data_IF_504443234076
#
_entry.id   IF_504443234076
#
_cell.length_a   1.000
_cell.length_b   1.000
_cell.length_c   1.000
_cell.angle_alpha   90.00
_cell.angle_beta   90.00
_cell.angle_gamma   90.00
#
_symmetry.space_group_name_H-M   'P 1'
#
loop_
_entity.id
_entity.type
_entity.pdbx_description
1 polymer ?
#
# COMPACT_ATOMS: atom_id res chain seq x y z
N UNK A 1 -18.63 68.38 -35.12
CA UNK A 1 -17.31 68.35 -35.43
C UNK A 1 -16.06 67.67 -34.90
N UNK A 2 -15.38 67.12 -35.44
CA UNK A 2 -13.74 66.51 -35.58
C UNK A 2 -13.49 66.71 -33.60
N UNK A 3 -13.26 65.09 -33.39
CA UNK A 3 -11.57 64.14 -34.08
C UNK A 3 -10.57 64.79 -33.81
N UNK A 4 -9.60 64.05 -33.32
CA UNK A 4 -8.40 63.86 -33.04
C UNK A 4 -7.63 63.64 -31.84
N UNK A 5 -6.83 62.65 -31.17
CA UNK A 5 -5.74 61.84 -31.78
C UNK A 5 -5.05 62.40 -31.64
N UNK A 6 -3.88 61.44 -30.97
CA UNK A 6 -2.26 61.24 -31.32
C UNK A 6 -1.11 62.27 -30.47
N UNK A 7 0.14 61.58 -29.78
CA UNK A 7 1.54 62.13 -29.78
C UNK A 7 2.35 61.48 -29.43
N UNK A 8 2.82 60.42 -30.20
CA UNK A 8 3.80 59.43 -29.55
C UNK A 8 5.09 59.89 -29.37
N UNK A 9 6.12 59.19 -28.35
CA UNK A 9 7.40 58.84 -28.51
C UNK A 9 8.78 60.47 -28.19
N UNK A 10 9.56 60.01 -28.33
CA UNK A 10 10.27 59.20 -27.20
C UNK A 10 12.14 60.28 -26.81
N UNK A 11 12.91 59.68 -26.74
CA UNK A 11 14.39 60.07 -26.29
C UNK A 11 14.47 60.50 -25.00
N UNK A 12 15.89 60.41 -24.06
CA UNK A 12 17.16 59.97 -24.09
C UNK A 12 18.22 60.11 -22.74
N UNK A 13 18.83 59.56 -23.23
CA UNK A 13 19.79 58.95 -22.26
C UNK A 13 20.69 59.94 -21.33
N UNK A 14 20.69 60.02 -20.15
CA UNK A 14 22.15 59.75 -19.38
C UNK A 14 22.89 59.87 -18.31
N UNK A 15 23.62 59.05 -17.85
CA UNK A 15 24.70 59.15 -16.50
C UNK A 15 24.18 60.10 -15.29
N UNK A 16 24.94 59.14 -14.54
CA UNK A 16 25.09 59.84 -12.85
C UNK A 16 25.34 58.56 -11.98
N UNK A 17 26.89 58.14 -11.89
CA UNK A 17 27.54 57.83 -10.59
C UNK A 17 27.06 56.90 -9.41
N UNK A 18 27.93 55.56 -9.22
CA UNK A 18 27.97 54.80 -8.57
C UNK A 18 28.57 55.53 -7.17
N UNK A 19 28.30 55.02 -5.82
CA UNK A 19 29.09 54.00 -4.67
C UNK A 19 28.41 52.99 -3.95
N UNK A 20 28.46 51.80 -3.89
CA UNK A 20 28.88 51.03 -2.76
C UNK A 20 28.04 50.91 -1.61
N UNK A 21 27.55 49.43 -1.30
CA UNK A 21 27.06 49.70 0.36
C UNK A 21 26.21 48.38 0.62
N UNK A 22 26.67 47.19 0.79
CA UNK A 22 26.41 45.40 1.68
C UNK A 22 25.13 45.41 1.54
N UNK A 23 25.20 43.80 0.96
CA UNK A 23 24.63 42.73 1.05
C UNK A 23 25.13 41.80 2.31
N UNK A 24 24.12 41.08 3.36
CA UNK A 24 24.71 40.82 4.46
C UNK A 24 23.14 39.74 4.74
N UNK A 25 23.20 38.03 4.51
CA UNK A 25 23.70 37.51 4.78
C UNK A 25 22.79 36.38 4.46
N UNK A 26 23.44 34.85 3.43
CA UNK A 26 22.98 33.54 4.02
C UNK A 26 23.80 32.57 4.97
N UNK A 27 23.34 32.13 5.81
CA UNK A 27 23.96 30.95 6.87
C UNK A 27 24.29 29.45 5.88
N UNK A 28 25.04 29.58 5.43
CA UNK A 28 25.77 28.15 5.36
C UNK A 28 26.59 27.70 6.23
N UNK A 29 26.18 26.50 6.80
CA UNK A 29 27.56 25.73 7.94
C UNK A 29 27.98 24.81 7.18
N UNK A 30 29.10 25.14 7.55
CA UNK A 30 30.66 24.60 6.34
C UNK A 30 30.94 22.75 7.33
N UNK A 31 30.95 21.59 6.47
CA UNK A 31 31.93 20.39 6.20
C UNK A 31 32.94 20.57 6.54
N UNK A 32 33.93 19.80 7.11
CA UNK A 32 35.16 19.75 7.03
C UNK A 32 35.77 18.54 7.26
N UNK A 33 36.34 17.94 6.49
CA UNK A 33 36.85 16.70 6.11
C UNK A 33 37.60 16.54 6.98
N UNK A 34 38.08 15.11 7.90
CA UNK A 34 39.94 15.16 8.24
C UNK A 34 39.93 13.75 7.85
N UNK A 35 40.84 13.63 6.72
CA UNK A 35 41.03 11.74 7.28
C UNK A 35 42.08 11.62 8.07
N UNK A 36 42.19 10.54 8.44
CA UNK A 36 43.66 9.55 8.37
C UNK A 36 43.33 8.04 9.37
N UNK A 37 43.71 6.86 8.16
CA UNK A 37 43.63 5.64 8.56
C UNK A 37 44.15 4.69 10.06
N UNK A 38 43.79 4.03 10.02
CA UNK A 38 44.45 2.86 10.22
C UNK A 38 43.43 1.41 10.26
N UNK A 39 43.86 0.39 9.44
CA UNK A 39 43.03 -1.23 10.03
C UNK A 39 43.52 -1.83 11.17
N UNK A 40 42.60 -2.40 11.77
CA UNK A 40 42.70 -3.37 12.16
C UNK A 40 41.32 -4.81 12.26
N UNK A 41 41.85 -5.92 12.05
CA UNK A 41 40.92 -6.64 11.88
C UNK A 41 40.28 -7.02 13.16
N UNK A 42 39.17 -7.94 13.17
CA UNK A 42 38.18 -8.98 14.36
C UNK A 42 38.47 -10.09 13.78
N UNK A 43 39.30 -10.93 13.76
CA UNK A 43 39.60 -12.18 13.73
C UNK A 43 39.43 -13.25 15.11
N UNK A 44 38.45 -14.30 15.70
CA UNK A 44 37.87 -14.88 16.40
C UNK A 44 38.15 -15.84 17.00
N UNK A 45 37.97 -16.75 18.14
CA UNK A 45 38.49 -17.78 19.00
C UNK A 45 38.79 -17.34 20.39
N UNK A 46 38.22 -18.28 21.10
CA UNK A 46 37.63 -19.46 22.06
C UNK A 46 37.99 -19.75 22.91
N UNK A 47 36.64 -19.96 24.05
CA UNK A 47 37.02 -21.43 25.21
C UNK A 47 38.01 -20.77 26.48
N UNK A 48 37.48 -20.73 27.60
CA UNK A 48 37.23 -22.32 28.29
C UNK A 48 36.59 -21.54 29.83
N UNK A 49 35.77 -22.27 30.22
CA UNK A 49 35.45 -23.68 31.39
C UNK A 49 35.95 -23.30 32.47
N UNK A 50 34.98 -23.23 33.30
CA UNK A 50 35.20 -24.14 34.72
C UNK A 50 33.82 -24.92 35.17
N UNK A 51 34.01 -25.98 35.32
CA UNK A 51 32.51 -26.66 35.71
C UNK A 51 32.70 -26.84 37.30
N UNK A 52 31.56 -26.89 37.83
CA UNK A 52 31.61 -28.21 39.17
C UNK A 52 30.41 -29.05 38.87
N UNK A 53 30.23 -30.36 38.70
CA UNK A 53 29.55 -31.50 38.83
C UNK A 53 28.64 -31.76 39.79
N UNK A 54 27.29 -31.53 39.68
CA UNK A 54 26.30 -32.68 40.93
C UNK A 54 25.70 -33.38 39.84
N UNK A 55 25.43 -34.73 39.91
CA UNK A 55 24.95 -35.56 38.99
C UNK A 55 24.04 -36.31 39.82
N UNK A 56 22.76 -36.91 39.97
CA UNK A 56 21.30 -36.90 39.51
C UNK A 56 20.40 -37.99 40.80
N UNK A 57 18.88 -37.27 40.91
CA UNK A 57 18.25 -38.01 40.82
C UNK A 57 17.13 -38.10 39.94
N UNK A 58 16.60 -39.46 39.81
CA UNK A 58 15.57 -39.90 38.74
C UNK A 58 14.23 -40.17 39.27
N UNK A 59 13.23 -39.39 38.51
CA UNK A 59 11.97 -39.58 38.80
C UNK A 59 11.22 -39.41 36.82
N UNK A 60 10.78 -40.66 36.41
CA UNK A 60 9.24 -40.82 36.26
C UNK A 60 8.82 -39.70 35.24
N UNK A 61 8.91 -40.63 33.90
CA UNK A 61 7.49 -40.03 32.78
C UNK A 61 6.29 -40.11 32.84
N UNK A 62 5.45 -39.13 32.65
CA UNK A 62 4.06 -38.95 32.76
C UNK A 62 3.75 -39.32 30.68
N UNK A 63 2.25 -39.48 31.05
CA UNK A 63 2.10 -40.88 30.17
C UNK A 63 1.46 -40.31 28.56
N UNK A 64 1.47 -41.03 27.34
CA UNK A 64 1.15 -40.70 26.07
C UNK A 64 0.10 -40.79 26.30
N UNK A 65 -0.56 -39.02 26.29
CA UNK A 65 -2.12 -38.88 25.86
C UNK A 65 -2.10 -38.81 24.03
N UNK A 66 -2.79 -39.75 23.59
CA UNK A 66 -3.35 -39.68 22.14
C UNK A 66 -4.01 -38.65 21.57
N UNK A 67 -3.74 -38.62 20.26
CA UNK A 67 -4.65 -37.72 19.60
C UNK A 67 -5.28 -36.57 19.60
N UNK A 68 -5.56 -35.50 19.02
CA UNK A 68 -6.29 -34.47 18.83
C UNK A 68 -5.33 -33.38 17.65
N UNK A 69 -4.63 -34.09 16.61
CA UNK A 69 -4.13 -33.15 15.45
C UNK A 69 -5.73 -32.06 14.94
N UNK A 70 -5.66 -30.95 15.29
CA UNK A 70 -6.59 -30.80 14.78
C UNK A 70 -6.79 -30.58 12.94
N UNK A 71 -7.30 -30.90 12.12
CA UNK A 71 -7.25 -30.84 10.68
C UNK A 71 -6.90 -29.38 10.24
N UNK A 72 -5.83 -29.16 9.63
CA UNK A 72 -6.13 -27.68 8.63
C UNK A 72 -7.35 -27.63 8.44
N UNK A 73 -8.00 -26.69 7.52
CA UNK A 73 -9.21 -26.61 7.12
C UNK A 73 -8.77 -26.94 6.02
N UNK A 74 -9.55 -27.84 5.37
CA UNK A 74 -8.57 -28.39 3.47
C UNK A 74 -9.20 -27.55 2.53
N UNK A 75 -8.26 -27.15 1.89
CA UNK A 75 -8.48 -25.62 0.79
C UNK A 75 -9.61 -26.61 -0.06
N UNK A 76 -10.67 -25.97 0.67
CA UNK A 76 -11.71 -25.60 -0.66
C UNK A 76 -11.68 -24.32 -1.45
N UNK A 77 -10.90 -24.42 -2.82
CA UNK A 77 -10.97 -23.71 -3.61
C UNK A 77 -12.15 -24.18 -3.98
N UNK A 78 -12.93 -23.32 -4.53
CA UNK A 78 -14.35 -23.74 -5.24
C UNK A 78 -14.14 -24.11 -6.80
N UNK A 79 -13.77 -25.38 -6.80
CA UNK A 79 -13.41 -25.42 -8.29
C UNK A 79 -14.88 -25.21 -9.21
N UNK A 80 -14.67 -23.61 -9.68
CA UNK A 80 -15.61 -23.60 -10.63
C UNK A 80 -15.99 -24.51 -11.51
N UNK A 81 -16.33 -25.32 -11.59
CA UNK A 81 -17.12 -26.07 -12.78
C UNK A 81 -16.97 -25.28 -13.79
N UNK A 82 -15.46 -25.01 -14.52
CA UNK A 82 -15.12 -24.36 -16.01
C UNK A 82 -16.06 -25.50 -16.79
N UNK A 83 -17.25 -25.25 -17.34
CA UNK A 83 -17.47 -25.43 -18.33
C UNK A 83 -16.48 -26.14 -19.66
N UNK A 84 -16.25 -27.08 -19.36
CA UNK A 84 -15.25 -27.40 -20.77
C UNK A 84 -15.93 -27.55 -21.75
N UNK A 85 -16.05 -26.22 -22.52
CA UNK A 85 -16.03 -26.28 -24.16
C UNK A 85 -15.28 -26.49 -24.64
N UNK A 86 -14.83 -28.29 -25.16
CA UNK A 86 -14.22 -28.38 -26.33
C UNK A 86 -13.98 -27.64 -27.30
N UNK A 87 -12.58 -27.43 -27.98
CA UNK A 87 -11.92 -26.53 -28.98
C UNK A 87 -12.61 -26.73 -29.86
N UNK A 88 -12.91 -25.58 -30.91
CA UNK A 88 -13.68 -25.89 -31.76
C UNK A 88 -12.08 -25.54 -32.66
N UNK A 89 -11.80 -26.14 -33.80
CA UNK A 89 -10.80 -26.84 -34.92
C UNK A 89 -11.07 -25.85 -36.12
N UNK A 90 -11.66 -24.38 -35.76
CA UNK A 90 -11.36 -23.42 -36.78
C UNK A 90 -10.24 -22.23 -36.72
N UNK A 91 -9.68 -22.49 -37.85
CA UNK A 91 -8.44 -21.89 -37.71
C UNK A 91 -8.54 -20.28 -38.42
N UNK A 92 -8.94 -19.88 -37.26
CA UNK A 92 -8.78 -17.95 -37.57
C UNK A 92 -7.66 -17.51 -36.77
N UNK A 93 -6.69 -16.82 -37.19
CA UNK A 93 -5.79 -16.15 -36.66
C UNK A 93 -6.08 -15.57 -34.90
N UNK A 94 -5.51 -15.62 -33.84
CA UNK A 94 -5.86 -14.71 -32.78
C UNK A 94 -5.57 -13.40 -33.33
N UNK A 95 -6.46 -12.91 -33.34
CA UNK A 95 -6.47 -11.36 -33.67
C UNK A 95 -7.21 -10.96 -31.86
N UNK A 96 -6.17 -10.21 -31.27
CA UNK A 96 -6.69 -9.54 -29.86
C UNK A 96 -7.20 -8.47 -30.47
N UNK A 97 -8.69 -8.48 -29.58
CA UNK A 97 -9.89 -7.52 -29.93
C UNK A 97 -8.96 -6.03 -29.79
N UNK A 98 -9.07 -5.36 -30.45
CA UNK A 98 -8.08 -3.73 -30.79
C UNK A 98 -8.07 -3.18 -29.09
N UNK A 99 -7.44 -3.01 -28.43
CA UNK A 99 -7.00 -2.51 -27.32
C UNK A 99 -7.42 -3.13 -25.96
N UNK A 100 -6.83 -4.53 -25.82
CA UNK A 100 -6.95 -4.79 -24.39
C UNK A 100 -6.40 -3.79 -23.50
N UNK A 101 -7.20 -3.59 -22.64
CA UNK A 101 -6.63 -2.36 -21.48
C UNK A 101 -7.01 -3.57 -19.80
N UNK A 102 -6.43 -3.65 -19.49
CA UNK A 102 -5.93 -4.11 -17.95
C UNK A 102 -6.88 -3.43 -17.29
N UNK A 103 -7.98 -4.07 -16.23
CA UNK A 103 -8.58 -2.95 -15.25
C UNK A 103 -6.96 -2.32 -14.52
N UNK A 104 -7.34 -1.38 -13.61
CA UNK A 104 -6.67 -1.02 -12.39
C UNK A 104 -7.37 -1.33 -11.38
N UNK A 105 -6.55 -1.18 -10.02
CA UNK A 105 -7.38 -1.14 -8.92
C UNK A 105 -5.63 -0.31 -7.95
N UNK A 106 -6.41 1.57 -8.08
CA UNK A 106 -5.32 2.39 -6.71
C UNK A 106 -5.70 2.08 -5.81
N UNK A 107 -4.89 2.38 -5.56
CA UNK A 107 -4.69 2.76 -3.64
C UNK A 107 -4.28 3.60 -3.26
N UNK A 108 -4.96 4.65 -2.25
CA UNK A 108 -4.39 5.70 -1.95
C UNK A 108 -4.48 6.02 -0.43
N UNK A 109 -3.42 6.49 -0.13
CA UNK A 109 -3.27 6.42 1.31
C UNK A 109 -1.83 6.86 1.89
N UNK A 110 -1.56 6.78 3.17
CA UNK A 110 -0.64 7.09 4.25
C UNK A 110 0.57 6.12 3.81
N UNK A 111 1.61 6.08 4.89
CA UNK A 111 2.58 5.02 4.91
C UNK A 111 2.23 3.69 4.68
N UNK A 112 1.17 3.75 5.38
CA UNK A 112 0.38 1.96 5.50
C UNK A 112 0.79 1.89 4.03
N UNK A 113 -0.26 2.54 3.26
CA UNK A 113 0.14 2.07 1.63
C UNK A 113 1.23 2.05 1.06
N UNK A 114 2.05 3.24 1.24
CA UNK A 114 3.16 3.54 0.58
C UNK A 114 4.48 2.24 0.95
N UNK A 115 4.52 1.72 2.29
CA UNK A 115 5.47 0.62 2.38
C UNK A 115 4.70 -0.65 2.11
N UNK A 116 3.50 -0.70 1.72
CA UNK A 116 2.21 -1.63 1.02
C UNK A 116 2.93 -2.81 -0.07
N UNK A 117 4.05 -1.69 -0.62
CA UNK A 117 4.69 -2.34 -1.86
C UNK A 117 6.35 -2.75 -1.66
N UNK A 118 7.29 -2.00 -0.09
CA UNK A 118 8.62 -2.36 0.16
C UNK A 118 8.58 -3.13 1.72
N UNK A 119 7.64 -3.59 2.13
CA UNK A 119 7.59 -4.55 3.21
C UNK A 119 7.85 -5.66 2.44
N UNK A 120 8.44 -6.51 3.23
CA UNK A 120 8.20 -8.02 3.26
C UNK A 120 6.66 -8.56 3.26
N UNK A 121 6.34 -9.22 2.15
CA UNK A 121 4.70 -9.25 2.43
C UNK A 121 4.00 -8.47 2.28
N UNK A 122 4.36 -7.44 1.51
CA UNK A 122 3.60 -6.01 1.62
C UNK A 122 1.88 -6.41 1.25
N UNK A 123 1.07 -5.60 1.91
CA UNK A 123 -0.33 -6.01 1.05
C UNK A 123 -0.61 -5.58 0.08
N UNK A 124 -0.01 -4.43 -0.64
CA UNK A 124 -0.06 -3.93 -2.04
C UNK A 124 0.40 -4.95 -3.08
N UNK A 125 1.38 -5.36 -2.62
CA UNK A 125 2.08 -6.80 -3.42
C UNK A 125 1.21 -7.70 -3.64
N UNK A 126 1.13 -8.40 -1.93
CA UNK A 126 -0.22 -9.49 -1.92
C UNK A 126 -0.96 -9.42 -2.92
N UNK A 127 -1.83 -8.19 -3.06
CA UNK A 127 -2.83 -7.71 -3.86
C UNK A 127 -2.93 -7.76 -5.86
N UNK A 128 -1.36 -7.40 -5.51
CA UNK A 128 -0.48 -7.30 -7.17
C UNK A 128 -0.38 -9.15 -7.73
N UNK A 129 -0.17 -9.72 -6.28
CA UNK A 129 -0.26 -11.21 -6.83
C UNK A 129 -1.50 -11.66 -7.31
N UNK A 130 -2.67 -11.85 -6.49
CA UNK A 130 -3.67 -12.05 -6.18
C UNK A 130 -4.95 -11.84 -7.68
N UNK A 131 -4.52 -10.24 -7.96
CA UNK A 131 -4.77 -10.10 -9.20
C UNK A 131 -4.10 -10.31 -10.79
N UNK A 132 -2.72 -10.99 -10.39
CA UNK A 132 -1.98 -11.56 -11.33
C UNK A 132 -2.57 -11.92 -12.98
N UNK A 133 -2.38 -11.09 -13.67
CA UNK A 133 -2.75 -10.49 -15.30
C UNK A 133 -4.11 -10.42 -14.90
N UNK A 134 -4.70 -9.76 -13.99
CA UNK A 134 -6.13 -9.36 -14.21
C UNK A 134 -6.39 -8.00 -14.04
N UNK A 135 -5.59 -6.85 -12.93
CA UNK A 135 -5.51 -5.42 -12.76
C UNK A 135 -3.80 -5.42 -12.21
N UNK A 136 -3.51 -4.05 -12.61
CA UNK A 136 -2.61 -3.33 -12.30
C UNK A 136 -2.98 -2.67 -10.55
N UNK A 137 -2.19 -2.98 -9.87
CA UNK A 137 -2.09 -2.31 -8.42
C UNK A 137 -1.36 -1.23 -8.56
N UNK A 138 -1.89 -0.04 -8.66
CA UNK A 138 -1.32 1.05 -8.68
C UNK A 138 -1.18 1.91 -7.02
N UNK A 139 0.07 1.69 -6.38
CA UNK A 139 0.61 2.21 -5.47
C UNK A 139 0.41 3.83 -5.41
N UNK A 140 -0.35 4.61 -4.78
CA UNK A 140 0.02 5.88 -4.73
C UNK A 140 -0.41 6.08 -2.92
N UNK A 141 0.72 5.62 -1.94
CA UNK A 141 0.79 6.03 -0.70
C UNK A 141 1.63 7.72 -0.39
N UNK A 142 1.32 7.71 0.60
CA UNK A 142 2.52 9.14 0.97
C UNK A 142 2.61 9.26 2.28
N UNK A 143 3.47 8.57 2.61
CA UNK A 143 4.12 8.49 4.20
C UNK A 143 4.01 9.96 4.80
N UNK A 144 3.76 9.77 6.02
CA UNK A 144 3.39 10.92 7.11
C UNK A 144 1.98 11.65 6.46
N UNK A 145 1.98 11.54 5.32
CA UNK A 145 0.45 12.82 4.96
C UNK A 145 -1.05 12.20 5.86
N UNK A 146 -1.67 13.44 6.00
CA UNK A 146 -3.11 12.98 6.61
C UNK A 146 -4.02 13.11 5.29
N UNK A 147 -5.24 13.02 6.09
CA UNK A 147 -6.44 13.56 4.87
C UNK A 147 -6.85 14.87 4.62
N UNK A 148 -5.76 15.89 5.34
CA UNK A 148 -5.89 17.29 4.87
C UNK A 148 -5.00 17.61 3.76
N UNK A 149 -3.50 17.08 3.79
CA UNK A 149 -2.59 16.74 2.44
C UNK A 149 -3.51 16.22 1.00
N UNK A 150 -3.72 15.25 1.32
CA UNK A 150 -5.00 13.88 0.93
C UNK A 150 -5.82 14.60 -0.27
N UNK A 151 -6.78 15.71 0.90
CA UNK A 151 -7.31 16.23 -0.22
C UNK A 151 -7.06 17.34 -1.43
N UNK A 152 -5.52 17.78 -0.80
CA UNK A 152 -4.89 18.83 -2.01
C UNK A 152 -4.36 17.92 -3.32
N UNK A 153 -3.99 16.41 -2.88
CA UNK A 153 -3.15 15.58 -4.18
C UNK A 153 -4.39 14.94 -4.60
N UNK A 154 -5.14 14.88 -4.23
CA UNK A 154 -6.82 14.04 -4.95
C UNK A 154 -6.82 14.29 -6.26
N UNK A 155 -6.76 15.58 -6.94
CA UNK A 155 -7.43 16.08 -8.11
C UNK A 155 -6.00 15.24 -9.24
N UNK A 156 -4.55 15.54 -8.59
CA UNK A 156 -3.45 15.01 -9.58
C UNK A 156 -3.38 13.10 -9.35
N UNK A 157 -3.55 12.86 -8.42
CA UNK A 157 -3.74 11.45 -8.27
C UNK A 157 -4.90 10.91 -9.23
N UNK A 158 -5.75 10.93 -9.60
CA UNK A 158 -6.91 11.16 -10.49
C UNK A 158 -6.57 11.31 -11.69
N UNK A 159 -5.91 12.13 -11.97
CA UNK A 159 -5.13 12.37 -13.61
C UNK A 159 -4.53 11.66 -13.86
N UNK A 160 -3.81 11.41 -12.97
CA UNK A 160 -2.56 10.41 -13.01
C UNK A 160 -3.09 8.97 -13.55
N UNK A 161 -4.85 8.25 -13.87
CA UNK A 161 -4.87 7.21 -13.82
C UNK A 161 -6.24 6.93 -14.83
N UNK A 162 -6.16 6.36 -15.56
CA UNK A 162 -7.21 6.30 -16.47
C UNK A 162 -8.59 5.63 -15.99
N UNK A 163 -10.03 6.48 -15.57
CA UNK A 163 -10.53 6.18 -14.35
C UNK A 163 -11.53 5.01 -15.51
N UNK A 164 -11.29 5.40 -17.38
CA UNK A 164 -12.25 4.13 -18.11
C UNK A 164 -11.50 2.90 -17.44
N UNK A 165 -10.56 2.36 -16.90
CA UNK A 165 -9.62 1.48 -16.46
C UNK A 165 -9.67 1.18 -15.03
N UNK A 166 -9.86 1.94 -14.31
CA UNK A 166 -10.35 2.05 -12.81
C UNK A 166 -11.12 1.14 -12.23
N UNK A 167 -11.28 -0.02 -12.02
CA UNK A 167 -12.14 -0.73 -11.61
C UNK A 167 -12.62 -0.45 -10.19
N UNK A 168 -11.61 0.18 -9.34
CA UNK A 168 -12.12 0.61 -8.05
C UNK A 168 -11.12 1.13 -7.38
N UNK A 169 -11.26 2.50 -6.66
CA UNK A 169 -10.19 3.06 -5.92
C UNK A 169 -10.75 2.46 -4.20
N UNK A 170 -8.94 2.60 -3.77
CA UNK A 170 -9.36 2.12 -2.02
C UNK A 170 -8.65 3.42 -1.55
N UNK A 171 -9.26 3.85 -0.46
CA UNK A 171 -8.75 5.08 -0.16
C UNK A 171 -8.67 4.78 1.91
N UNK A 172 -7.33 4.66 1.66
CA UNK A 172 -7.00 4.22 3.32
C UNK A 172 -5.98 5.32 4.05
N UNK A 173 -6.79 6.32 5.09
CA UNK A 173 -6.15 7.73 6.04
C UNK A 173 -6.64 7.61 7.18
N UNK A 174 -5.92 8.22 8.01
CA UNK A 174 -6.22 8.07 8.83
C UNK A 174 -5.74 7.99 10.36
N UNK A 175 -4.58 7.16 10.31
CA UNK A 175 -3.53 6.88 11.11
C UNK A 175 -2.96 7.85 11.27
N UNK A 176 -2.43 8.82 10.24
CA UNK A 176 -1.83 9.82 10.61
C UNK A 176 -2.57 11.23 11.66
N UNK A 177 -3.68 11.18 10.92
CA UNK A 177 -5.20 11.81 11.43
C UNK A 177 -5.35 12.21 12.58
N UNK A 178 -5.11 11.01 13.45
CA UNK A 178 -5.57 10.17 14.55
C UNK A 178 -4.43 10.73 16.14
N UNK A 179 -3.91 11.69 15.71
CA UNK A 179 -2.57 11.85 16.21
C UNK A 179 -3.40 12.19 17.31
N UNK A 180 -2.81 11.81 18.64
CA UNK A 180 -2.75 12.69 19.82
C UNK A 180 -2.30 13.72 20.00
N UNK A 181 -3.06 14.92 20.28
CA UNK A 181 -3.40 16.22 20.17
C UNK A 181 -2.15 16.77 21.55
N UNK A 182 -1.70 15.65 22.22
CA UNK A 182 -1.06 16.29 23.39
C UNK A 182 0.43 15.28 23.06
N UNK A 183 0.79 14.50 22.12
CA UNK A 183 1.82 14.26 21.59
C UNK A 183 2.57 14.58 21.13
N UNK A 184 4.00 14.58 20.76
CA UNK A 184 5.04 15.35 19.90
C UNK A 184 4.69 15.74 18.51
N UNK A 185 3.87 14.70 17.91
CA UNK A 185 3.38 14.86 16.69
C UNK A 185 2.76 15.70 16.29
N UNK A 186 1.68 16.42 17.20
CA UNK A 186 -0.17 17.10 16.78
C UNK A 186 0.12 17.99 16.08
N UNK A 187 1.23 18.46 15.51
CA UNK A 187 1.32 19.23 14.00
C UNK A 187 0.42 18.24 13.14
N UNK A 188 0.21 16.96 13.02
CA UNK A 188 -0.63 15.81 12.17
C UNK A 188 -2.06 16.43 12.35
N UNK A 189 -2.65 16.94 13.72
CA UNK A 189 -3.94 16.40 13.49
C UNK A 189 -5.04 17.14 12.97
N UNK A 190 -5.85 16.50 12.53
CA UNK A 190 -7.46 16.58 11.82
C UNK A 190 -8.17 16.59 12.66
N UNK A 191 -9.40 17.33 13.29
CA UNK A 191 -10.52 17.16 14.09
C UNK A 191 -11.11 15.90 13.19
N UNK A 192 -11.82 15.32 14.06
CA UNK A 192 -12.72 13.81 13.06
C UNK A 192 -13.94 14.67 12.18
N UNK A 193 -14.51 15.65 12.61
CA UNK A 193 -15.26 16.61 11.86
C UNK A 193 -14.51 16.98 10.25
N UNK A 194 -13.42 17.67 10.26
CA UNK A 194 -12.46 17.54 8.56
C UNK A 194 -12.36 16.18 8.21
N UNK A 195 -12.17 15.80 9.21
CA UNK A 195 -11.52 13.70 8.64
C UNK A 195 -12.53 13.18 7.75
N UNK A 196 -13.78 13.49 8.33
CA UNK A 196 -15.06 12.78 7.94
C UNK A 196 -15.34 14.02 6.70
N UNK A 197 -15.10 14.90 6.86
CA UNK A 197 -15.48 16.08 5.36
C UNK A 197 -14.96 15.76 4.61
N UNK A 198 -12.95 15.39 5.14
CA UNK A 198 -12.25 15.44 3.66
C UNK A 198 -11.93 13.52 3.30
N UNK A 199 -12.58 12.49 4.23
CA UNK A 199 -12.84 11.32 3.31
C UNK A 199 -14.02 11.47 2.77
N UNK A 200 -15.05 12.20 2.54
CA UNK A 200 -16.27 12.25 1.77
C UNK A 200 -15.46 12.93 0.55
N UNK A 201 -14.95 14.41 0.49
CA UNK A 201 -14.06 14.66 -0.57
C UNK A 201 -13.19 14.09 -1.57
N UNK A 202 -12.55 13.01 -1.02
CA UNK A 202 -11.55 12.34 -1.96
C UNK A 202 -12.45 11.23 -2.74
N UNK A 203 -13.31 10.69 -1.58
CA UNK A 203 -14.71 9.90 -2.89
C UNK A 203 -15.27 10.69 -3.77
N UNK A 204 -15.91 12.03 -3.74
CA UNK A 204 -16.16 12.82 -4.38
C UNK A 204 -15.06 13.02 -5.70
N UNK A 205 -14.02 13.40 -5.34
CA UNK A 205 -13.33 13.74 -6.63
C UNK A 205 -12.58 12.46 -7.67
N UNK A 206 -13.10 11.28 -6.80
CA UNK A 206 -12.35 10.01 -7.33
C UNK A 206 -13.68 9.78 -8.39
N UNK A 207 -14.98 10.04 -7.58
CA UNK A 207 -16.12 9.84 -8.52
C UNK A 207 -16.50 10.46 -9.57
N UNK A 208 -15.85 12.15 -9.41
CA UNK A 208 -16.43 13.26 -10.78
C UNK A 208 -15.52 12.93 -11.75
N UNK A 209 -14.10 12.34 -10.83
CA UNK A 209 -12.98 12.02 -12.21
C UNK A 209 -13.82 10.54 -13.45
N UNK A 210 -14.68 9.98 -12.53
CA UNK A 210 -15.20 9.13 -13.56
C UNK A 210 -15.18 7.41 -12.93
N UNK A 211 -14.22 7.53 -11.81
CA UNK A 211 -13.95 6.05 -11.17
C UNK A 211 -15.55 5.49 -10.70
N UNK A 212 -16.18 4.89 -10.43
CA UNK A 212 -17.43 4.33 -10.71
C UNK A 212 -17.57 3.25 -9.33
N UNK A 213 -16.39 2.70 -8.85
CA UNK A 213 -16.39 1.83 -7.71
C UNK A 213 -15.03 2.79 -6.96
N UNK A 214 -15.24 2.99 -5.26
CA UNK A 214 -14.12 3.77 -4.76
C UNK A 214 -14.89 2.93 -3.12
N UNK A 215 -13.94 2.31 -2.20
CA UNK A 215 -14.26 2.11 -0.97
C UNK A 215 -13.55 2.67 -0.28
N UNK A 216 -13.50 2.93 1.01
CA UNK A 216 -12.92 3.30 2.27
C UNK A 216 -12.32 2.58 3.20
N UNK A 217 -11.17 2.22 3.73
CA UNK A 217 -10.65 1.68 4.41
C UNK A 217 -10.54 2.45 6.03
N UNK A 218 -10.88 1.57 7.51
CA UNK A 218 -10.36 2.59 8.81
C UNK A 218 -9.08 2.36 9.11
N UNK A 219 -8.83 3.28 9.63
CA UNK A 219 -7.22 3.42 10.37
C UNK A 219 -7.12 1.83 11.48
N UNK A 220 -6.24 1.17 10.99
CA UNK A 220 -5.81 0.23 11.91
C UNK A 220 -5.35 0.70 13.48
N UNK A 221 -5.76 -0.48 14.36
CA UNK A 221 -5.35 0.11 15.89
C UNK A 221 -3.59 0.27 16.15
N UNK A 222 -3.77 1.19 17.07
CA UNK A 222 -2.22 1.20 17.49
C UNK A 222 -1.64 0.78 18.92
N UNK A 223 -0.48 0.26 19.38
CA UNK A 223 -0.27 -0.10 20.44
C UNK A 223 0.15 0.64 21.42
N UNK A 224 -0.38 1.32 22.19
CA UNK A 224 -0.68 2.70 23.55
C UNK A 224 1.11 2.79 24.06
N UNK A 225 1.69 0.84 24.43
CA UNK A 225 3.30 1.00 24.68
C UNK A 225 4.13 1.30 23.76
N UNK A 226 3.70 0.40 22.85
CA UNK A 226 5.24 0.61 22.12
C UNK A 226 5.29 2.51 21.39
N UNK A 227 3.69 2.83 21.33
CA UNK A 227 4.05 4.35 20.85
C UNK A 227 4.84 5.14 22.37
N UNK A 228 4.41 5.13 23.15
CA UNK A 228 4.97 5.34 24.67
C UNK A 228 6.36 5.09 24.61
N UNK A 229 6.99 4.16 24.36
CA UNK A 229 8.23 3.82 24.11
C UNK A 229 9.05 4.48 23.17
N UNK A 230 8.67 4.89 21.63
CA UNK A 230 8.67 5.60 20.68
C UNK A 230 8.52 7.19 20.91
N UNK A 231 8.27 7.43 21.68
CA UNK A 231 8.18 8.73 22.06
C UNK A 231 8.61 9.06 23.66
N UNK A 232 9.82 8.96 23.98
CA UNK A 232 10.41 8.60 25.45
C UNK A 232 10.40 10.43 26.27
N UNK A 233 9.42 10.45 27.06
CA UNK A 233 9.89 12.10 27.62
C UNK A 233 8.41 12.84 27.43
N UNK A 234 7.82 12.00 26.50
CA UNK A 234 6.01 12.87 25.94
C UNK A 234 5.38 11.91 25.98
N UNK A 235 3.57 12.75 26.21
CA UNK A 235 2.61 11.52 26.01
C UNK A 235 2.96 10.94 24.56
N UNK A 236 2.05 9.50 24.44
CA UNK A 236 2.58 8.95 23.16
C UNK A 236 1.69 9.41 22.21
N UNK A 237 2.27 9.48 21.05
CA UNK A 237 1.97 10.44 19.82
C UNK A 237 0.60 9.82 19.06
N UNK A 238 0.15 8.34 19.25
CA UNK A 238 -1.08 7.76 18.76
C UNK A 238 -1.62 6.86 20.30
N UNK A 239 -2.92 7.00 20.41
CA UNK A 239 -3.80 6.51 21.21
C UNK A 239 -4.76 5.09 20.71
N UNK A 240 -4.55 4.50 20.96
CA UNK A 240 -6.34 3.34 20.75
C UNK A 240 -7.31 3.87 20.72
N UNK A 241 -7.55 4.79 22.28
CA UNK A 241 -8.91 4.97 22.47
C UNK A 241 -9.26 6.45 21.57
N UNK A 242 -7.93 6.81 20.65
CA UNK A 242 -8.72 7.92 19.67
C UNK A 242 -8.56 7.40 18.17
N UNK A 243 -7.69 6.62 18.22
CA UNK A 243 -7.69 5.72 16.81
C UNK A 243 -8.87 5.27 16.60
N UNK A 244 -10.20 4.82 17.49
CA UNK A 244 -11.09 4.10 17.00
C UNK A 244 -12.33 5.21 16.96
N UNK A 245 -12.03 6.28 17.45
CA UNK A 245 -12.92 7.01 17.30
C UNK A 245 -12.91 7.47 15.57
N UNK A 246 -11.54 7.50 15.11
CA UNK A 246 -11.33 7.87 13.74
C UNK A 246 -11.80 6.70 12.86
N UNK A 247 -11.96 5.51 13.39
CA UNK A 247 -12.39 4.40 12.70
C UNK A 247 -14.23 4.21 12.80
N UNK A 248 -14.19 4.96 13.47
CA UNK A 248 -15.57 5.22 13.64
C UNK A 248 -16.43 6.13 12.72
N UNK A 249 -15.79 7.59 12.92
CA UNK A 249 -15.85 8.19 11.93
C UNK A 249 -16.00 8.12 10.57
N UNK A 250 -14.85 7.31 10.19
CA UNK A 250 -14.56 6.63 8.57
C UNK A 250 -15.62 5.75 8.02
N UNK A 251 -16.20 5.05 9.39
CA UNK A 251 -17.42 4.36 8.60
C UNK A 251 -18.34 5.14 8.57
N UNK A 252 -18.93 6.13 9.57
CA UNK A 252 -19.86 7.04 9.26
C UNK A 252 -19.89 8.11 8.09
N UNK A 253 -18.57 8.23 7.54
CA UNK A 253 -18.26 9.03 6.54
C UNK A 253 -18.48 8.36 5.09
N UNK A 254 -18.01 7.50 5.42
CA UNK A 254 -18.34 5.97 4.14
C UNK A 254 -19.97 5.68 4.05
N UNK A 255 -20.46 5.88 4.67
CA UNK A 255 -22.27 5.19 4.75
C UNK A 255 -23.06 6.44 4.24
N UNK A 256 -22.53 8.12 4.75
CA UNK A 256 -23.11 9.34 4.18
C UNK A 256 -22.76 9.47 2.31
N UNK A 257 -21.72 8.89 2.21
CA UNK A 257 -21.12 8.74 0.70
C UNK A 257 -21.66 7.88 -0.10
N UNK A 258 -22.19 6.89 0.50
CA UNK A 258 -22.66 5.47 0.18
C UNK A 258 -21.58 4.45 -0.65
N UNK A 259 -20.82 4.58 0.05
CA UNK A 259 -19.17 3.45 -0.36
C UNK A 259 -19.62 2.87 0.77
N UNK A 260 -18.98 1.35 0.43
CA UNK A 260 -18.27 0.47 0.92
C UNK A 260 -17.16 0.86 2.08
N UNK A 261 -17.54 0.42 3.16
CA UNK A 261 -15.75 0.39 4.48
C UNK A 261 -15.43 -0.61 4.66
N UNK A 262 -14.34 -0.97 4.85
CA UNK A 262 -13.37 -1.88 5.66
C UNK A 262 -12.96 -1.45 6.87
N UNK A 263 -13.43 -2.06 7.92
CA UNK A 263 -13.49 -1.80 9.17
C UNK A 263 -12.45 -2.04 9.58
N UNK A 264 -11.08 -2.29 9.08
CA UNK A 264 -9.79 -2.44 9.94
C UNK A 264 -9.45 -3.14 11.56
N UNK A 265 -10.08 -1.64 12.03
CA UNK A 265 -9.91 -1.70 13.04
C UNK A 265 -10.73 -2.63 14.02
N UNK A 266 -12.00 -2.70 13.61
CA UNK A 266 -13.00 -3.74 14.44
C UNK A 266 -12.63 -5.43 13.89
N UNK A 267 -12.03 -5.36 12.53
CA UNK A 267 -11.34 -7.02 12.11
C UNK A 267 -10.22 -7.29 12.63
N UNK A 268 -9.35 -6.49 13.08
CA UNK A 268 -8.06 -6.87 14.01
C UNK A 268 -8.89 -6.86 15.25
N UNK A 269 -9.82 -5.98 15.83
CA UNK A 269 -9.71 -6.37 16.98
C UNK A 269 -10.59 -7.40 17.40
N UNK A 270 -11.56 -8.55 16.76
CA UNK A 270 -12.20 -9.18 16.54
C UNK A 270 -11.49 -10.55 16.67
N UNK A 271 -10.67 -10.62 15.75
CA UNK A 271 -9.71 -11.51 15.16
C UNK A 271 -8.84 -11.87 16.62
N UNK A 272 -7.89 -11.32 17.48
CA UNK A 272 -7.18 -10.80 18.07
C UNK A 272 -7.54 -10.39 19.73
N UNK A 273 -9.11 -10.66 20.14
CA UNK A 273 -9.80 -10.04 21.86
C UNK A 273 -8.48 -10.26 22.75
N UNK A 274 -7.48 -10.66 22.97
CA UNK A 274 -6.48 -10.63 24.06
C UNK A 274 -5.41 -9.85 23.12
N UNK A 275 -5.49 -8.84 22.50
CA UNK A 275 -4.68 -7.81 22.06
C UNK A 275 -3.09 -8.46 21.42
N UNK A 276 -3.36 -9.67 20.87
CA UNK A 276 -2.29 -10.37 20.75
C UNK A 276 -1.92 -9.69 19.31
N UNK A 277 -2.41 -9.11 18.34
CA UNK A 277 -2.15 -8.40 17.23
C UNK A 277 -0.97 -7.58 17.17
N UNK A 278 -1.26 -6.69 18.46
CA UNK A 278 0.31 -5.78 18.50
C UNK A 278 1.48 -6.85 18.30
N UNK A 279 2.04 -7.50 18.73
CA UNK A 279 3.22 -8.79 18.78
C UNK A 279 3.15 -9.16 17.58
N UNK A 280 1.85 -10.06 17.20
CA UNK A 280 1.98 -10.90 15.62
C UNK A 280 1.52 -9.53 14.74
N UNK A 281 1.09 -8.88 14.40
CA UNK A 281 0.66 -7.90 13.44
C UNK A 281 1.48 -6.21 12.77
N UNK A 282 2.21 -6.05 13.96
CA UNK A 282 2.82 -4.59 13.53
C UNK A 282 4.09 -4.59 13.63
N UNK A 283 4.99 -3.82 13.31
CA UNK A 283 6.09 -4.08 13.70
C UNK A 283 6.49 -3.19 15.28
N UNK A 284 7.88 -3.09 15.83
CA UNK A 284 8.14 -2.23 16.90
C UNK A 284 8.15 -1.35 17.65
N UNK A 285 7.24 -0.25 15.90
CA UNK A 285 6.23 1.03 16.21
C UNK A 285 4.94 0.63 17.25
N UNK A 286 4.14 -0.33 16.84
CA UNK A 286 3.03 -0.32 17.38
C UNK A 286 2.06 0.29 16.28
N UNK A 287 2.72 0.58 15.19
CA UNK A 287 1.60 1.81 14.32
C UNK A 287 1.77 0.98 12.60
N UNK A 288 3.12 0.71 11.99
CA UNK A 288 3.06 -0.30 10.94
C UNK A 288 2.82 -1.68 11.30
N UNK A 289 2.73 -1.98 9.71
CA UNK A 289 2.36 -3.54 10.12
C UNK A 289 4.03 -4.12 9.11
N UNK A 290 3.92 -5.31 10.39
CA UNK A 290 5.38 -6.24 9.67
C UNK A 290 4.52 -7.48 8.70
N UNK A 291 5.17 -7.96 8.31
CA UNK A 291 5.18 -9.36 6.95
C UNK A 291 3.98 -10.08 7.51
N UNK A 292 3.43 -10.36 8.53
CA UNK A 292 2.75 -11.40 8.97
C UNK A 292 1.18 -10.34 8.85
N UNK A 293 1.35 -9.03 9.62
CA UNK A 293 0.19 -7.87 9.17
C UNK A 293 -0.27 -7.74 7.91
N UNK A 294 1.11 -7.65 7.11
CA UNK A 294 0.54 -6.93 5.81
C UNK A 294 0.52 -8.05 5.03
N UNK A 295 0.49 -9.42 4.93
CA UNK A 295 -0.11 -10.72 4.37
C UNK A 295 -1.43 -10.88 4.83
N UNK A 296 -1.84 -10.57 6.47
CA UNK A 296 -3.61 -10.56 6.82
C UNK A 296 -3.91 -9.31 6.33
N UNK A 297 -3.71 -8.64 6.19
CA UNK A 297 -4.21 -6.81 5.03
C UNK A 297 -4.37 -7.53 4.08
N UNK A 298 -3.50 -8.30 3.37
CA UNK A 298 -3.82 -8.29 1.72
C UNK A 298 -5.01 -9.12 1.69
N UNK A 299 -4.69 -10.08 2.41
CA UNK A 299 -6.22 -11.39 2.52
C UNK A 299 -7.82 -10.66 2.91
N UNK A 300 -7.45 -9.94 4.01
CA UNK A 300 -8.77 -9.22 4.69
C UNK A 300 -9.26 -8.34 3.51
N UNK A 301 -8.64 -7.60 2.36
CA UNK A 301 -9.08 -6.74 1.35
C UNK A 301 -9.61 -7.32 0.74
N UNK A 302 -8.48 -8.57 -0.03
CA UNK A 302 -9.83 -9.19 -1.28
C UNK A 302 -10.70 -9.56 -0.87
N UNK A 303 -10.69 -10.56 0.62
CA UNK A 303 -12.15 -10.87 0.77
C UNK A 303 -13.45 -9.39 0.91
N UNK A 304 -12.87 -8.44 1.01
CA UNK A 304 -13.91 -7.75 1.52
C UNK A 304 -13.73 -6.91 0.21
N UNK A 305 -13.00 -6.92 -1.16
CA UNK A 305 -13.12 -6.26 -2.59
C UNK A 305 -14.00 -7.54 -3.05
N UNK A 306 -13.98 -8.52 -2.68
CA UNK A 306 -14.98 -9.42 -3.03
C UNK A 306 -16.19 -9.47 -2.76
N UNK A 307 -16.37 -9.67 -1.98
CA UNK A 307 -17.87 -8.72 -0.98
C UNK A 307 -18.15 -8.44 -1.56
N UNK A 308 -18.20 -7.20 -1.56
CA UNK A 308 -18.92 -5.36 -1.60
C UNK A 308 -18.62 -5.05 -2.95
N UNK A 309 -17.40 -5.05 -3.73
CA UNK A 309 -17.01 -4.60 -5.04
C UNK A 309 -17.14 -5.62 -6.23
N UNK A 310 -18.79 -5.85 -6.21
CA UNK A 310 -18.75 -6.84 -7.78
C UNK A 310 -17.63 -6.94 -9.19
N UNK A 311 -17.62 -5.76 -9.44
CA UNK A 311 -16.79 -5.02 -10.16
C UNK A 311 -15.74 -5.31 -10.13
N UNK A 312 -15.02 -5.22 -9.08
CA UNK A 312 -13.57 -5.53 -8.81
C UNK A 312 -12.69 -6.92 -8.38
N UNK A 313 -14.20 -7.69 -8.24
CA UNK A 313 -13.90 -9.49 -8.11
C UNK A 313 -12.83 -9.80 -9.23
N UNK A 314 -11.76 -10.70 -8.91
CA UNK A 314 -10.89 -11.04 -9.81
C UNK A 314 -11.66 -11.94 -10.76
N UNK A 315 -12.28 -12.95 -11.08
CA UNK A 315 -13.12 -13.42 -11.27
C UNK A 315 -13.77 -12.31 -12.65
N UNK A 316 -14.42 -11.33 -12.38
CA UNK A 316 -15.22 -10.28 -12.59
C UNK A 316 -13.95 -9.45 -13.89
N UNK A 317 -12.98 -9.85 -13.48
CA UNK A 317 -11.99 -8.62 -14.39
C UNK A 317 -11.40 -9.73 -15.44
N UNK A 318 -11.42 -9.19 -16.75
CA UNK A 318 -10.98 -10.41 -17.89
C UNK A 318 -9.44 -10.10 -17.79
N UNK A 319 -9.16 -11.90 -18.42
CA UNK A 319 -8.24 -12.32 -18.15
C UNK A 319 -7.16 -11.03 -19.51
N UNK A 320 -5.77 -10.74 -18.93
CA UNK A 320 -4.46 -9.98 -19.89
C UNK A 320 -4.55 -10.53 -20.62
N UNK A 321 -4.66 -10.98 -22.15
CA UNK A 321 -4.98 -11.74 -23.24
C UNK A 321 -5.03 -13.85 -22.74
N UNK A 322 -4.89 -14.46 -23.83
CA UNK A 322 -5.52 -15.83 -23.35
C UNK A 322 -4.39 -16.74 -22.42
N UNK A 323 -4.87 -18.00 -22.02
CA UNK A 323 -3.75 -19.07 -21.65
C UNK A 323 -3.11 -19.26 -23.00
N UNK A 324 -1.73 -19.71 -22.50
CA UNK A 324 -0.73 -20.21 -23.45
C UNK A 324 -1.32 -21.18 -24.39
N UNK A 325 -2.07 -22.17 -23.78
CA UNK A 325 -2.71 -23.11 -24.59
C UNK A 325 -3.33 -22.73 -25.96
N UNK A 326 -4.12 -21.35 -25.57
CA UNK A 326 -4.95 -21.01 -26.29
C UNK A 326 -4.66 -19.98 -27.65
N UNK A 327 -2.90 -20.25 -27.55
CA UNK A 327 -2.01 -19.45 -28.30
C UNK A 327 -1.92 -20.62 -29.75
N UNK A 328 -2.38 -19.71 -31.07
CA UNK A 328 -2.01 -20.47 -32.26
C UNK A 328 -0.52 -20.56 -32.51
N UNK A 329 0.40 -21.00 -32.15
CA UNK A 329 1.60 -21.09 -32.14
C UNK A 329 2.10 -20.93 -34.09
N UNK A 330 1.14 -21.00 -35.06
CA UNK A 330 1.48 -21.10 -36.25
C UNK A 330 2.37 -21.74 -36.84
N UNK A 331 3.31 -20.99 -37.67
CA UNK A 331 4.51 -21.20 -38.43
C UNK A 331 5.81 -21.56 -37.51
N UNK A 332 5.15 -21.04 -36.34
CA UNK A 332 6.70 -21.53 -35.51
C UNK A 332 6.83 -23.75 -34.63
N UNK A 333 5.57 -23.84 -35.33
CA UNK A 333 5.57 -25.24 -34.70
C UNK A 333 6.29 -26.43 -36.07
N UNK A 334 5.85 -25.96 -37.17
CA UNK A 334 6.50 -26.17 -38.55
C UNK A 334 8.24 -25.82 -38.33
N UNK A 335 8.76 -25.15 -37.76
CA UNK A 335 10.17 -24.15 -37.23
C UNK A 335 10.72 -25.50 -36.57
N UNK A 336 9.86 -25.69 -35.41
CA UNK A 336 10.53 -26.41 -34.50
C UNK A 336 10.93 -27.69 -35.08
N UNK A 337 9.85 -28.72 -35.95
CA UNK A 337 9.92 -30.06 -36.35
C UNK A 337 10.94 -29.77 -37.38
N UNK A 338 11.56 -29.00 -37.89
CA UNK A 338 12.34 -28.27 -39.46
C UNK A 338 13.48 -28.53 -38.39
N UNK A 339 13.91 -27.72 -37.58
CA UNK A 339 15.06 -27.70 -36.57
C UNK A 339 15.31 -29.04 -35.64
N UNK A 340 14.49 -29.64 -35.13
CA UNK A 340 14.48 -31.08 -34.68
C UNK A 340 15.22 -32.06 -35.75
N UNK A 341 14.46 -32.22 -36.63
CA UNK A 341 14.79 -33.29 -37.97
C UNK A 341 16.42 -32.89 -38.44
N UNK A 342 16.48 -31.58 -38.87
CA UNK A 342 18.23 -31.25 -38.88
C UNK A 342 19.18 -31.65 -38.08
N UNK A 343 18.77 -31.40 -36.43
CA UNK A 343 19.67 -31.85 -35.60
C UNK A 343 19.74 -32.98 -35.03
N UNK A 344 18.78 -34.40 -35.80
CA UNK A 344 19.15 -35.66 -35.58
C UNK A 344 19.90 -36.16 -37.14
N UNK A 345 20.06 -35.52 -37.87
CA UNK A 345 20.77 -36.01 -39.05
C UNK A 345 22.09 -35.52 -38.74
N UNK A 346 22.69 -35.07 -37.52
CA UNK A 346 23.99 -34.64 -37.36
C UNK A 346 24.84 -35.38 -36.93
#
# INVERSE_FOLDING_TARGET
MTVAECGAGPRGRAAGSVPTGRASAARRFPYRAAAAGTALAVVAVLATLLGVLVRPAAAQAPPQSAGASLPLPAEQSPAAEAKETAPSPTGVPFKPPHGWKRSTIVVFGDSLTEMGTSTPGGWVTGLAAMYSRRADILNRGFGGYTSKQAVQIVPEVADSISHKRTALAVVWWGANDAVNPQGPQAFMHVSLEDYATNLKTIVAKFKAAGVQNVMLVTPPPVDDAKRAAATPGFPPDRLISITEKYADAAVAAGAEAGVPVLNVFREIQSAFPDRAWSEKLMQADGLHFNEEGNKWIANLMNNFIWSNVPAARTEALPYHHPSWEEVQYGASAAQFEAERLAANSS
#
